data_IF_953769885976
#
_entry.id   IF_953769885976
#
_cell.length_a   1.000
_cell.length_b   1.000
_cell.length_c   1.000
_cell.angle_alpha   90.00
_cell.angle_beta   90.00
_cell.angle_gamma   90.00
#
_symmetry.space_group_name_H-M   'P 1'
#
loop_
_entity.id
_entity.type
_entity.pdbx_description
1 polymer ?
#
# COMPACT_ATOMS: atom_id res chain seq x y z
N UNK A 1 -14.08 -11.64 -12.04
CA UNK A 1 -13.72 -12.37 -11.09
C UNK A 1 -13.02 -11.09 -10.32
N UNK A 2 -12.92 -9.95 -10.09
CA UNK A 2 -12.04 -9.15 -8.98
C UNK A 2 -10.43 -9.63 -8.42
N UNK A 3 -9.65 -9.64 -9.81
CA UNK A 3 -8.25 -10.12 -8.78
C UNK A 3 -7.44 -8.96 -8.05
N UNK A 4 -7.21 -9.20 -6.67
CA UNK A 4 -6.77 -8.53 -6.15
C UNK A 4 -5.28 -8.76 -6.17
N UNK A 5 -4.44 -7.55 -6.43
CA UNK A 5 -2.53 -7.52 -6.10
C UNK A 5 -2.43 -7.59 -5.10
N UNK A 6 -1.87 -8.96 -4.69
CA UNK A 6 -0.68 -9.13 -3.44
C UNK A 6 0.40 -8.13 -3.77
N UNK A 7 0.77 -7.76 -2.01
CA UNK A 7 1.59 -6.41 -1.76
C UNK A 7 3.07 -7.21 -1.82
N UNK A 8 3.58 -6.77 -2.19
CA UNK A 8 5.19 -7.21 -2.42
C UNK A 8 5.88 -6.71 -1.25
N UNK A 9 5.62 -5.54 -0.57
CA UNK A 9 6.16 -4.78 0.36
C UNK A 9 5.63 -3.68 0.91
N UNK A 10 6.15 -3.37 2.20
CA UNK A 10 5.35 -1.97 2.49
C UNK A 10 6.19 -2.14 4.08
N UNK A 11 6.21 -0.06 3.57
CA UNK A 11 6.73 0.65 5.11
C UNK A 11 6.33 1.68 5.34
N UNK A 12 6.60 2.62 6.43
CA UNK A 12 5.85 4.07 6.40
C UNK A 12 6.99 4.66 6.92
N UNK A 13 6.72 6.21 6.59
CA UNK A 13 8.15 6.92 7.09
C UNK A 13 7.31 8.28 7.12
N UNK A 14 7.73 8.97 8.16
CA UNK A 14 7.03 10.12 8.16
C UNK A 14 5.43 10.54 8.02
N UNK A 15 4.76 9.56 8.21
CA UNK A 15 3.25 9.19 8.33
C UNK A 15 2.94 8.73 6.92
N UNK A 16 3.67 8.36 6.12
CA UNK A 16 3.25 8.00 4.84
C UNK A 16 3.82 6.48 4.57
N UNK A 17 2.57 5.94 4.52
CA UNK A 17 2.64 4.33 4.13
C UNK A 17 3.19 4.02 2.63
N UNK A 18 4.27 3.76 2.42
CA UNK A 18 4.27 2.78 1.03
C UNK A 18 4.26 1.58 0.85
N UNK A 19 3.46 1.52 -0.65
CA UNK A 19 2.75 -0.18 -0.50
C UNK A 19 3.69 -0.02 -1.67
N UNK A 20 4.35 -1.48 -2.19
CA UNK A 20 4.67 -2.01 -3.21
C UNK A 20 4.05 -3.38 -3.69
N UNK A 21 3.45 -3.28 -4.87
CA UNK A 21 2.73 -4.41 -5.30
C UNK A 21 3.49 -4.97 -6.43
N UNK A 22 3.39 -6.47 -6.40
CA UNK A 22 3.72 -7.49 -6.77
C UNK A 22 3.55 -7.15 -8.14
N UNK A 23 2.89 -6.78 -9.01
CA UNK A 23 2.67 -5.94 -10.49
C UNK A 23 3.06 -5.08 -10.43
N UNK A 24 4.34 -4.39 -9.45
CA UNK A 24 5.19 -3.33 -10.00
C UNK A 24 4.99 -1.77 -9.16
N UNK A 25 3.33 -1.87 -8.74
CA UNK A 25 2.65 -0.94 -8.76
C UNK A 25 3.36 -0.11 -7.79
N UNK A 26 3.56 1.22 -7.18
CA UNK A 26 4.09 1.61 -6.23
C UNK A 26 3.22 3.02 -5.38
N UNK A 27 2.70 3.29 -4.50
CA UNK A 27 1.56 4.29 -4.02
C UNK A 27 2.23 4.52 -2.30
N UNK A 28 1.48 5.61 -2.32
CA UNK A 28 1.95 6.77 -1.04
C UNK A 28 0.19 6.82 -0.67
N UNK A 29 0.19 6.26 0.82
CA UNK A 29 -1.10 6.28 1.38
C UNK A 29 -0.63 7.73 2.64
N UNK A 30 -1.46 8.94 2.72
CA UNK A 30 -1.33 10.22 3.32
C UNK A 30 -1.21 9.97 4.43
N UNK A 31 -1.28 10.77 5.57
CA UNK A 31 -1.73 10.71 6.99
C UNK A 31 -2.17 9.47 7.37
N UNK A 32 -1.34 8.59 7.60
CA UNK A 32 -1.48 6.87 7.72
C UNK A 32 -1.50 6.82 9.28
N UNK A 33 -2.15 6.81 10.61
CA UNK A 33 -1.68 7.10 11.56
C UNK A 33 -0.60 5.62 11.80
N UNK A 34 0.49 5.67 13.27
CA UNK A 34 1.21 4.85 12.81
C UNK A 34 0.50 3.54 13.45
N UNK A 35 0.05 3.48 14.69
CA UNK A 35 -0.89 2.40 14.91
C UNK A 35 -2.06 1.64 13.60
N UNK A 36 -2.10 2.05 12.76
CA UNK A 36 -2.81 1.61 11.45
C UNK A 36 -1.78 0.61 10.64
N UNK A 37 -0.71 1.33 10.80
CA UNK A 37 1.00 0.32 9.92
C UNK A 37 1.04 -0.67 11.04
N UNK A 38 0.75 -0.57 12.31
CA UNK A 38 1.02 -1.23 13.17
C UNK A 38 -0.05 -2.90 13.14
N UNK A 39 -1.16 -2.16 12.97
CA UNK A 39 -2.03 -3.46 12.75
C UNK A 39 -2.07 -4.22 11.39
N UNK A 40 -1.37 -3.57 10.72
CA UNK A 40 -1.33 -3.89 9.20
C UNK A 40 0.10 -5.01 9.07
N UNK A 41 1.15 -4.86 9.71
CA UNK A 41 2.72 -5.07 10.11
C UNK A 41 1.88 -6.73 10.70
N UNK A 42 1.05 -6.68 11.58
CA UNK A 42 0.18 -7.54 12.52
C UNK A 42 -0.69 -8.26 11.94
N UNK A 43 -0.73 -8.08 10.61
CA UNK A 43 -2.25 -8.65 10.44
C UNK A 43 -1.80 -10.23 9.54
N UNK A 44 -2.94 -10.69 9.65
CA UNK A 44 -2.78 -12.43 8.80
C UNK A 44 -2.39 -12.17 7.39
N UNK A 45 -2.73 -11.12 7.02
CA UNK A 45 -3.09 -10.65 5.31
C UNK A 45 -2.87 -9.36 5.15
N UNK A 46 -1.62 -8.75 4.88
CA UNK A 46 -1.64 -7.29 4.95
C UNK A 46 -2.29 -6.84 4.07
N UNK A 47 -2.14 -7.58 2.82
CA UNK A 47 -3.19 -7.49 1.49
C UNK A 47 -4.72 -7.30 2.03
N UNK A 48 -5.02 -8.34 2.45
CA UNK A 48 -6.93 -7.92 2.79
C UNK A 48 -6.85 -7.12 3.73
N UNK A 49 -5.53 -6.35 5.02
CA UNK A 49 -5.83 -5.51 5.30
C UNK A 49 -6.18 -3.84 4.72
N UNK A 50 -4.91 -4.08 3.96
CA UNK A 50 -5.14 -2.70 3.07
C UNK A 50 -6.29 -2.59 2.60
N UNK A 51 -6.70 -3.49 1.92
CA UNK A 51 -7.87 -3.68 1.10
C UNK A 51 -9.07 -2.91 1.95
N UNK A 52 -9.58 -3.26 3.26
CA UNK A 52 -10.32 -3.31 4.10
C UNK A 52 -10.36 -1.79 4.53
N UNK A 53 -8.65 -1.47 4.97
CA UNK A 53 -8.65 0.34 6.41
C UNK A 53 -8.11 0.97 5.20
N UNK A 54 -7.34 0.66 4.23
CA UNK A 54 -6.04 1.61 3.56
C UNK A 54 -6.93 2.42 2.61
N UNK A 55 -7.04 1.38 1.53
CA UNK A 55 -7.36 2.01 0.24
C UNK A 55 -8.39 2.93 -0.09
N UNK A 56 -9.48 2.86 0.64
CA UNK A 56 -10.72 3.83 0.51
C UNK A 56 -10.83 4.72 1.68
N UNK A 57 -9.45 4.76 2.54
CA UNK A 57 -10.16 5.34 3.74
C UNK A 57 -8.49 6.65 3.71
N UNK A 58 -7.84 6.79 2.85
CA UNK A 58 -6.73 7.94 2.92
C UNK A 58 -6.21 7.81 1.62
N UNK A 59 -6.07 9.36 1.58
CA UNK A 59 -5.68 9.93 0.24
C UNK A 59 -4.33 9.06 -0.02
N UNK A 60 -4.19 8.78 -1.20
CA UNK A 60 -3.42 8.21 -1.43
C UNK A 60 -2.66 8.94 -3.57
N UNK A 61 -1.52 8.47 -3.21
CA UNK A 61 -1.14 8.43 -4.98
C UNK A 61 -0.59 7.95 -5.48
N UNK A 62 -0.55 7.82 -6.99
CA UNK A 62 0.57 6.12 -7.29
C UNK A 62 1.88 7.03 -7.68
N UNK A 63 2.77 6.24 -7.89
CA UNK A 63 4.45 6.33 -8.01
C UNK A 63 4.61 5.33 -9.07
N UNK A 64 4.28 5.06 -9.73
CA UNK A 64 4.70 3.77 -10.32
C UNK A 64 5.45 4.62 -11.58
N UNK A 65 6.51 4.13 -11.42
CA UNK A 65 7.37 4.96 -12.95
C UNK A 65 7.15 4.01 -14.03
N UNK A 66 6.70 4.73 -14.94
CA UNK A 66 7.13 4.24 -16.50
C UNK A 66 8.27 4.19 -16.68
N UNK A 67 8.38 2.74 -17.10
CA UNK A 67 10.03 2.58 -16.96
C UNK A 67 9.74 2.77 -18.81
N UNK A 68 10.02 4.00 -18.87
CA UNK A 68 9.90 4.12 -20.27
C UNK A 68 10.94 3.08 -21.15
N UNK A 69 10.20 2.29 -21.86
CA UNK A 69 10.51 1.43 -22.34
C UNK A 69 11.32 2.53 -23.98
N UNK A 70 12.54 2.57 -23.23
CA UNK A 70 13.09 2.60 -24.22
C UNK A 70 13.68 1.33 -25.09
#
# INVERSE_FOLDING_TARGET
>A
TTTTVNIQDFYMDNGVLYITFLDGSNYEYFSVPKVTYIKMVNAESPSRFARRHIYNEYIYRSTTKLVAAE
#
